data_IF_344809577369
#
_entry.id   IF_344809577369
#
_cell.length_a   1.000
_cell.length_b   1.000
_cell.length_c   1.000
_cell.angle_alpha   90.00
_cell.angle_beta   90.00
_cell.angle_gamma   90.00
#
_symmetry.space_group_name_H-M   'P 1'
#
loop_
_entity.id
_entity.type
_entity.pdbx_description
1 polymer ?
#
# COMPACT_ATOMS: atom_id res chain seq x y z
N UNK A 1 14.20 23.41 -16.01
CA UNK A 1 12.99 24.49 -15.14
C UNK A 1 12.87 23.79 -13.82
N UNK A 2 13.65 23.93 -12.82
CA UNK A 2 13.55 22.98 -11.36
C UNK A 2 11.82 22.95 -11.19
N UNK A 3 11.43 21.62 -10.92
CA UNK A 3 10.00 21.05 -10.76
C UNK A 3 9.26 22.41 -9.83
N UNK A 4 10.12 22.44 -8.90
CA UNK A 4 9.61 23.21 -7.64
C UNK A 4 9.23 24.93 -7.55
N UNK A 5 10.16 25.47 -8.73
CA UNK A 5 9.37 26.94 -8.90
C UNK A 5 8.78 26.21 -9.99
N UNK A 6 8.56 26.11 -11.47
CA UNK A 6 7.14 25.74 -12.16
C UNK A 6 6.06 25.65 -11.31
N UNK A 7 5.61 24.73 -10.08
CA UNK A 7 4.74 24.76 -9.00
C UNK A 7 4.60 25.91 -8.42
N UNK A 8 5.83 26.42 -8.05
CA UNK A 8 5.01 27.90 -7.32
C UNK A 8 4.22 28.84 -8.33
N UNK A 9 5.02 28.99 -9.15
CA UNK A 9 4.48 29.58 -10.46
C UNK A 9 3.28 29.62 -11.07
N UNK A 10 2.38 28.45 -10.83
CA UNK A 10 1.25 28.09 -11.01
C UNK A 10 0.48 28.12 -10.22
N UNK A 11 0.78 27.62 -8.65
CA UNK A 11 0.29 28.26 -7.46
C UNK A 11 0.01 29.65 -7.42
N UNK A 12 1.04 30.78 -7.85
CA UNK A 12 0.53 31.84 -7.51
C UNK A 12 -0.17 32.47 -8.86
N UNK A 13 -0.26 31.67 -9.74
CA UNK A 13 -1.69 31.97 -10.96
C UNK A 13 -2.62 31.80 -10.13
N UNK A 14 -2.48 30.96 -9.71
CA UNK A 14 -3.99 29.98 -9.38
C UNK A 14 -4.59 30.92 -8.17
N UNK A 15 -3.97 30.84 -6.87
CA UNK A 15 -3.95 31.81 -5.81
C UNK A 15 -4.26 33.19 -6.37
N UNK A 16 -3.69 33.72 -6.98
CA UNK A 16 -3.91 35.49 -7.75
C UNK A 16 -5.64 35.39 -8.53
N UNK A 17 -5.71 34.03 -9.47
CA UNK A 17 -6.83 34.41 -10.56
C UNK A 17 -8.33 33.72 -9.29
N UNK A 18 -7.96 33.23 -8.29
CA UNK A 18 -9.00 33.13 -7.34
C UNK A 18 -10.41 33.31 -7.48
N UNK A 19 -10.20 34.63 -7.55
CA UNK A 19 -11.22 36.04 -7.32
C UNK A 19 -12.16 36.21 -8.81
N UNK A 20 -11.31 35.87 -9.64
CA UNK A 20 -11.84 35.30 -11.20
C UNK A 20 -12.89 34.33 -11.47
N UNK A 21 -13.05 33.52 -10.37
CA UNK A 21 -13.97 32.32 -10.27
C UNK A 21 -14.92 33.03 -9.37
N UNK A 22 -16.01 33.21 -10.07
CA UNK A 22 -17.25 33.38 -9.33
C UNK A 22 -17.92 31.92 -8.64
N UNK A 23 -17.48 30.80 -9.41
CA UNK A 23 -18.14 29.48 -9.07
C UNK A 23 -16.52 28.66 -8.33
N UNK A 24 -16.90 28.11 -7.07
CA UNK A 24 -15.68 27.11 -6.09
C UNK A 24 -15.62 26.48 -6.91
N UNK A 25 -16.48 25.90 -8.05
CA UNK A 25 -16.57 24.30 -8.52
C UNK A 25 -15.75 24.68 -9.78
N UNK A 26 -15.82 25.57 -10.57
CA UNK A 26 -15.00 25.58 -11.40
C UNK A 26 -13.56 26.27 -11.17
N UNK A 27 -13.03 26.35 -10.07
CA UNK A 27 -12.05 26.87 -9.17
C UNK A 27 -11.40 25.84 -9.25
N UNK A 28 -12.45 25.02 -8.21
CA UNK A 28 -11.51 23.32 -8.00
C UNK A 28 -11.52 22.65 -9.01
N UNK A 29 -12.00 22.56 -10.25
CA UNK A 29 -11.98 22.03 -11.71
C UNK A 29 -10.37 22.37 -11.90
N UNK A 30 -10.21 23.75 -12.24
CA UNK A 30 -8.96 24.51 -12.60
C UNK A 30 -7.77 23.83 -11.71
N UNK A 31 -7.89 23.73 -10.57
CA UNK A 31 -7.20 23.49 -9.84
C UNK A 31 -6.51 22.14 -9.54
N UNK A 32 -7.86 21.20 -10.05
CA UNK A 32 -7.04 19.67 -10.28
C UNK A 32 -6.84 19.89 -11.54
N UNK A 33 -7.05 20.34 -13.23
CA UNK A 33 -6.51 20.47 -14.06
C UNK A 33 -4.69 20.95 -13.95
N UNK A 34 -5.01 21.77 -13.67
CA UNK A 34 -3.33 23.00 -13.13
C UNK A 34 -2.45 21.84 -12.95
N UNK A 35 -3.10 21.25 -11.52
CA UNK A 35 -1.61 21.23 -10.92
C UNK A 35 -1.52 19.27 -10.67
N UNK A 36 -2.78 18.69 -11.03
CA UNK A 36 -2.72 17.36 -10.58
C UNK A 36 -3.01 16.76 -12.00
N UNK A 37 -3.63 17.17 -13.32
CA UNK A 37 -3.67 16.07 -14.13
C UNK A 37 -2.38 17.23 -15.60
N UNK A 38 -1.85 17.96 -14.51
CA UNK A 38 -0.30 18.40 -15.55
C UNK A 38 0.72 17.64 -15.16
N UNK A 39 1.25 17.30 -16.58
CA UNK A 39 1.84 16.23 -16.73
C UNK A 39 3.63 16.59 -16.71
N UNK A 40 3.78 17.96 -16.33
CA UNK A 40 4.94 18.76 -16.04
C UNK A 40 4.74 19.49 -14.52
N UNK A 41 4.14 18.98 -13.96
CA UNK A 41 3.84 18.89 -11.93
C UNK A 41 4.21 18.31 -11.44
N UNK A 42 5.16 17.57 -10.90
CA UNK A 42 5.48 16.48 -10.42
C UNK A 42 5.76 16.51 -8.83
N UNK A 43 4.74 16.14 -7.76
CA UNK A 43 4.91 16.12 -6.20
C UNK A 43 5.36 15.33 -6.20
N UNK A 44 6.31 14.07 -6.23
CA UNK A 44 7.37 13.07 -6.07
C UNK A 44 8.87 14.31 -5.97
N UNK A 45 8.89 15.03 -6.95
CA UNK A 45 10.16 15.96 -7.28
C UNK A 45 10.55 17.07 -6.20
N UNK A 46 9.28 17.36 -5.65
CA UNK A 46 9.42 18.45 -4.35
C UNK A 46 9.20 17.86 -2.49
N UNK A 47 10.31 18.57 -2.19
CA UNK A 47 10.78 17.85 -0.46
C UNK A 47 9.84 19.07 0.17
N UNK A 48 9.13 18.85 1.41
CA UNK A 48 8.14 19.33 1.99
C UNK A 48 8.88 19.65 2.85
N UNK A 49 10.27 19.45 3.48
CA UNK A 49 10.91 20.02 4.32
C UNK A 49 12.72 20.83 3.69
N UNK A 50 12.69 21.04 2.39
CA UNK A 50 13.60 21.92 2.14
C UNK A 50 13.00 23.10 1.42
N UNK A 51 14.34 23.84 1.04
CA UNK A 51 14.25 25.28 1.09
C UNK A 51 12.81 25.89 0.15
N UNK A 52 11.73 25.05 -0.25
CA UNK A 52 10.34 25.59 -0.86
C UNK A 52 9.05 25.12 -0.03
N UNK A 53 9.33 25.20 1.22
CA UNK A 53 8.59 25.97 2.42
C UNK A 53 7.07 26.27 1.98
N UNK A 54 7.76 27.18 1.06
CA UNK A 54 6.63 28.79 0.77
C UNK A 54 5.75 27.86 -0.54
N UNK A 55 6.20 27.06 -1.47
CA UNK A 55 5.17 26.37 -2.47
C UNK A 55 4.51 25.20 -1.74
N UNK A 56 5.14 24.33 -0.35
CA UNK A 56 4.41 23.44 0.28
C UNK A 56 2.97 24.50 0.86
N UNK A 57 3.18 25.39 1.50
CA UNK A 57 2.09 26.41 2.12
C UNK A 57 1.10 26.87 0.93
N UNK A 58 1.62 27.15 -0.02
CA UNK A 58 0.65 27.49 -1.86
C UNK A 58 0.07 26.26 -1.87
N UNK A 59 0.89 25.14 -1.71
CA UNK A 59 0.07 23.82 -1.90
C UNK A 59 -1.19 23.14 -1.20
N UNK A 60 -0.55 23.71 0.02
CA UNK A 60 -1.77 23.07 1.22
C UNK A 60 -2.73 24.34 1.39
N UNK A 61 -2.78 25.84 0.43
CA UNK A 61 -3.67 26.65 0.31
C UNK A 61 -4.58 26.27 -0.24
N UNK A 62 -4.47 25.29 -1.41
CA UNK A 62 -4.94 25.15 -3.20
C UNK A 62 -5.67 23.55 -2.81
N UNK A 63 -4.92 22.74 -2.29
CA UNK A 63 -4.81 20.98 -2.28
C UNK A 63 -5.20 20.80 -1.09
N UNK A 64 -4.67 21.14 -0.16
CA UNK A 64 -4.23 20.32 1.15
C UNK A 64 -5.89 20.11 1.80
N UNK A 65 -6.00 19.34 3.07
CA UNK A 65 -7.40 18.77 3.18
C UNK A 65 -7.91 19.98 3.98
N UNK A 66 -7.71 21.48 4.19
CA UNK A 66 -8.47 22.09 4.69
C UNK A 66 -8.59 23.23 3.99
N UNK A 67 -8.18 23.09 2.86
CA UNK A 67 -8.57 23.71 1.44
C UNK A 67 -9.34 24.13 1.20
N UNK A 68 -10.26 25.54 0.69
CA UNK A 68 -11.32 25.49 0.10
C UNK A 68 -11.75 24.93 -1.02
N UNK A 69 -10.79 24.80 -1.84
CA UNK A 69 -10.83 23.81 -3.16
C UNK A 69 -11.15 22.27 -2.80
N UNK A 70 -10.44 21.71 -1.81
CA UNK A 70 -10.51 20.05 -1.23
C UNK A 70 -11.93 20.22 -1.14
N UNK A 71 -12.43 21.18 0.01
CA UNK A 71 -13.70 20.96 0.47
C UNK A 71 -14.57 21.16 -0.65
N UNK A 72 -14.77 21.67 -1.32
CA UNK A 72 -15.40 21.85 -2.57
C UNK A 72 -15.43 19.82 -3.33
N UNK A 73 -14.25 19.76 -3.83
CA UNK A 73 -13.89 18.51 -4.85
C UNK A 73 -14.57 17.68 -3.82
N UNK A 74 -14.36 17.44 -2.05
CA UNK A 74 -15.40 16.23 -1.49
C UNK A 74 -16.70 16.85 -1.57
N UNK A 75 -17.36 17.56 -1.43
CA UNK A 75 -18.39 18.23 -1.85
C UNK A 75 -19.20 17.72 -2.90
N UNK A 76 -18.32 17.41 -4.10
CA UNK A 76 -19.40 16.66 -5.45
C UNK A 76 -18.10 15.70 -5.98
N UNK A 77 -19.03 14.68 -6.16
CA UNK A 77 -18.65 13.40 -6.41
C UNK A 77 -18.10 13.14 -7.34
N UNK A 78 -17.86 13.93 -8.67
CA UNK A 78 -17.69 13.73 -9.88
C UNK A 78 -16.46 14.34 -9.64
N UNK A 79 -16.44 15.64 -9.23
CA UNK A 79 -14.73 15.90 -8.97
C UNK A 79 -14.01 15.17 -7.92
N UNK A 80 -14.24 14.74 -6.65
CA UNK A 80 -13.26 13.88 -5.68
C UNK A 80 -13.36 12.58 -6.77
N UNK A 81 -14.00 11.79 -7.41
CA UNK A 81 -13.39 10.70 -8.45
C UNK A 81 -12.60 11.12 -9.66
N UNK A 82 -12.69 12.34 -10.22
CA UNK A 82 -11.51 13.38 -10.58
C UNK A 82 -10.10 13.65 -10.05
N UNK A 83 -10.77 13.50 -9.25
CA UNK A 83 -9.47 14.64 -7.75
C UNK A 83 -8.96 12.74 -7.58
N UNK A 84 -9.36 11.97 -7.40
CA UNK A 84 -8.80 10.68 -6.91
C UNK A 84 -7.81 10.25 -7.92
N UNK A 85 -8.25 10.21 -9.44
CA UNK A 85 -8.10 9.33 -10.43
C UNK A 85 -6.64 10.48 -10.68
N UNK A 86 -6.88 11.62 -10.77
CA UNK A 86 -5.67 12.56 -11.20
C UNK A 86 -3.91 12.28 -10.28
N UNK A 87 -4.95 12.14 -9.10
CA UNK A 87 -3.97 11.92 -8.02
C UNK A 87 -3.19 10.80 -7.62
N UNK A 88 -3.83 9.79 -8.15
CA UNK A 88 -3.18 8.55 -8.42
C UNK A 88 -2.25 8.15 -9.53
N UNK A 89 -2.69 8.97 -10.40
CA UNK A 89 -2.43 8.82 -12.23
C UNK A 89 -1.10 9.61 -11.63
N UNK A 90 -0.57 10.09 -11.30
CA UNK A 90 0.62 11.14 -10.79
C UNK A 90 1.96 10.23 -10.22
N UNK A 91 1.39 8.92 -9.80
CA UNK A 91 2.41 7.90 -9.30
C UNK A 91 3.05 7.04 -10.51
N UNK A 92 1.74 6.90 -11.54
CA UNK A 92 2.43 5.77 -12.37
C UNK A 92 2.94 6.21 -13.22
N UNK A 93 3.11 7.23 -13.66
CA UNK A 93 3.28 8.26 -14.98
C UNK A 93 4.53 8.86 -14.31
N UNK A 94 5.52 9.05 -13.66
CA UNK A 94 6.59 9.00 -12.99
C UNK A 94 7.28 8.11 -12.68
N UNK A 95 8.97 7.95 -13.71
CA UNK A 95 9.81 6.95 -12.96
C UNK A 95 10.92 7.76 -12.11
N UNK A 96 10.24 6.95 -10.95
CA UNK A 96 11.13 7.29 -9.69
C UNK A 96 11.87 6.17 -9.34
N UNK A 97 13.90 6.53 -9.72
CA UNK A 97 14.90 5.28 -9.27
C UNK A 97 14.47 5.09 -7.44
N UNK A 98 14.77 6.00 -7.16
CA UNK A 98 15.27 6.27 -5.74
C UNK A 98 13.94 6.23 -4.50
N UNK A 99 13.26 4.95 -4.10
CA UNK A 99 11.87 4.94 -3.34
C UNK A 99 12.30 5.14 -2.12
N UNK A 100 13.52 5.66 -1.89
CA UNK A 100 13.68 6.09 0.09
C UNK A 100 13.52 7.01 0.30
N UNK A 101 13.28 8.29 -0.52
CA UNK A 101 12.73 9.75 -0.41
C UNK A 101 11.59 9.94 -0.29
N UNK A 102 10.45 8.40 -0.83
CA UNK A 102 9.28 8.88 -1.36
C UNK A 102 8.11 9.63 0.07
N UNK A 103 8.84 9.05 1.42
CA UNK A 103 8.41 9.91 2.18
C UNK A 103 8.55 11.18 3.06
N UNK A 104 9.98 11.38 2.15
CA UNK A 104 10.22 13.02 2.00
C UNK A 104 9.73 13.93 0.59
N UNK A 105 8.82 13.06 -0.28
CA UNK A 105 7.87 13.86 -0.61
C UNK A 105 6.58 14.44 -1.04
N UNK A 106 6.31 15.70 -1.11
CA UNK A 106 5.29 16.80 -1.23
C UNK A 106 3.74 15.58 -1.60
N UNK A 107 4.05 14.96 -2.19
CA UNK A 107 3.23 14.03 -2.77
C UNK A 107 2.64 12.67 -1.47
N UNK A 108 3.87 12.17 -1.44
CA UNK A 108 3.17 11.64 0.52
C UNK A 108 3.04 12.27 1.30
N UNK A 109 3.23 13.54 1.30
CA UNK A 109 2.72 14.58 2.52
C UNK A 109 1.28 14.71 2.59
N UNK A 110 1.08 15.36 1.20
CA UNK A 110 -0.65 15.72 1.04
C UNK A 110 -1.42 13.77 1.34
N UNK A 111 -0.80 12.96 0.75
CA UNK A 111 -1.35 11.79 1.19
C UNK A 111 -1.76 11.25 2.37
N UNK A 112 -0.44 11.44 3.09
CA UNK A 112 -0.58 11.09 4.69
C UNK A 112 -1.74 11.78 5.36
N UNK A 113 -1.43 13.21 5.23
CA UNK A 113 -2.88 14.04 5.07
C UNK A 113 -4.09 13.87 5.19
N UNK A 114 -4.82 13.83 3.76
CA UNK A 114 -5.91 12.91 3.22
C UNK A 114 -6.10 11.65 4.41
N UNK A 115 -4.90 10.29 4.17
CA UNK A 115 -5.64 9.21 4.74
C UNK A 115 -5.32 9.50 6.45
N UNK A 116 -4.69 10.26 7.27
CA UNK A 116 -5.18 10.81 8.47
C UNK A 116 -6.19 11.45 8.84
N UNK A 117 -6.68 12.07 7.91
CA UNK A 117 -8.11 13.13 8.31
C UNK A 117 -9.31 11.88 7.59
N UNK A 118 -8.99 11.17 6.30
CA UNK A 118 -10.01 10.33 6.03
C UNK A 118 -10.10 8.84 7.04
N UNK A 119 -8.98 8.49 7.81
CA UNK A 119 -8.63 7.39 8.91
C UNK A 119 -8.31 7.95 10.26
N UNK A 120 -9.19 8.80 10.65
CA UNK A 120 -8.83 8.76 12.23
C UNK A 120 -8.51 7.99 12.86
N UNK A 121 -6.89 7.82 13.34
CA UNK A 121 -6.64 7.25 14.74
C UNK A 121 -7.03 7.38 16.20
N UNK A 122 -7.31 8.62 16.36
CA UNK A 122 -7.63 9.20 17.67
C UNK A 122 -9.00 9.84 17.77
N UNK A 123 -9.48 10.02 18.66
CA UNK A 123 -10.78 10.59 19.16
C UNK A 123 -10.91 11.85 18.56
N UNK A 124 -9.19 13.04 18.75
CA UNK A 124 -9.79 14.30 18.39
C UNK A 124 -10.14 14.92 17.19
N UNK A 125 -9.27 13.52 16.66
CA UNK A 125 -8.69 14.00 14.79
C UNK A 125 -10.46 13.43 14.63
N UNK A 126 -11.09 11.96 15.32
CA UNK A 126 -12.57 11.68 14.57
C UNK A 126 -13.57 13.01 15.09
N UNK A 127 -13.87 13.39 16.08
CA UNK A 127 -14.47 14.32 16.69
C UNK A 127 -14.26 16.00 15.61
N UNK A 128 -13.05 16.36 15.11
CA UNK A 128 -13.04 17.38 14.28
C UNK A 128 -13.47 16.57 12.56
N UNK A 129 -13.35 15.57 12.17
CA UNK A 129 -13.74 15.57 10.90
C UNK A 129 -15.59 15.11 11.20
N UNK A 130 -16.13 14.63 12.15
CA UNK A 130 -17.39 14.73 12.35
C UNK A 130 -18.36 16.03 12.35
N UNK A 131 -17.54 17.00 13.13
CA UNK A 131 -18.17 18.42 13.11
C UNK A 131 -17.68 19.09 11.90
N UNK A 132 -17.20 18.88 10.94
CA UNK A 132 -17.40 19.53 9.59
C UNK A 132 -18.33 19.15 8.92
N UNK A 133 -19.11 20.41 8.74
CA UNK A 133 -19.81 20.54 7.55
C UNK A 133 -19.90 19.92 6.04
N UNK A 134 -18.48 19.93 5.34
CA UNK A 134 -18.40 19.88 4.25
C UNK A 134 -18.43 18.43 3.82
N UNK A 135 -18.49 17.66 4.73
CA UNK A 135 -17.82 16.00 5.06
C UNK A 135 -19.01 15.35 4.92
N UNK A 136 -20.49 16.18 5.19
CA UNK A 136 -21.68 15.50 5.23
C UNK A 136 -22.00 15.31 4.00
N UNK A 137 -22.36 14.54 3.37
CA UNK A 137 -23.34 14.00 2.37
C UNK A 137 -24.73 14.52 2.49
N UNK A 138 -25.37 15.06 2.01
CA UNK A 138 -26.23 16.03 2.11
C UNK A 138 -27.52 14.52 1.38
N UNK A 139 -28.72 14.10 2.60
CA UNK A 139 -29.26 12.33 2.53
C UNK A 139 -30.20 12.71 1.03
N UNK A 140 -30.03 14.22 0.74
CA UNK A 140 -30.93 14.72 -0.29
C UNK A 140 -30.56 14.28 -1.92
N UNK A 141 -29.29 13.61 -1.60
CA UNK A 141 -28.94 13.29 -3.36
C UNK A 141 -29.22 12.05 -3.28
N UNK A 142 -29.63 10.91 -2.60
CA UNK A 142 -29.67 9.66 -2.51
C UNK A 142 -31.33 9.46 -3.79
N UNK A 143 -30.62 9.58 -5.18
CA UNK A 143 -31.48 9.05 -6.05
C UNK A 143 -32.58 7.78 -5.73
N UNK A 144 -33.50 8.61 -5.80
CA UNK A 144 -34.84 7.33 -5.13
C UNK A 144 -34.86 6.31 -6.39
N UNK A 145 -34.50 5.01 -5.65
CA UNK A 145 -34.31 3.70 -6.47
C UNK A 145 -35.93 3.43 -6.96
N UNK A 146 -36.94 4.24 -8.03
CA UNK A 146 -37.74 4.04 -8.21
C UNK A 146 -38.57 2.68 -9.09
N UNK A 147 -37.37 1.42 -8.99
CA UNK A 147 -37.40 0.59 -9.80
C UNK A 147 -36.70 -0.68 -9.64
N UNK A 148 -37.65 -2.01 -9.33
CA UNK A 148 -37.10 -3.35 -8.94
C UNK A 148 -35.98 -4.13 -9.94
N UNK A 149 -36.18 -3.46 -11.14
CA UNK A 149 -35.13 -3.81 -12.15
C UNK A 149 -34.00 -2.91 -12.28
N UNK A 150 -33.62 -1.89 -11.94
CA UNK A 150 -32.33 -1.11 -11.38
C UNK A 150 -31.40 -1.86 -10.30
N UNK A 151 -31.75 -3.17 -9.76
CA UNK A 151 -31.25 -3.59 -8.98
C UNK A 151 -30.30 -4.28 -9.35
N UNK A 152 -30.59 -4.77 -10.70
CA UNK A 152 -29.72 -6.43 -11.06
C UNK A 152 -28.84 -5.36 -11.97
N UNK A 153 -28.44 -4.41 -12.55
CA UNK A 153 -27.08 -3.24 -12.68
C UNK A 153 -25.54 -3.67 -12.32
N UNK A 154 -24.86 -3.98 -12.73
CA UNK A 154 -23.86 -4.41 -12.04
C UNK A 154 -22.95 -3.38 -11.29
N UNK A 155 -23.39 -2.17 -11.35
CA UNK A 155 -23.40 -0.81 -10.51
C UNK A 155 -23.97 -0.99 -9.26
N UNK A 156 -25.14 -1.38 -9.61
CA UNK A 156 -26.18 -2.03 -8.31
C UNK A 156 -25.69 -3.11 -7.66
N UNK A 157 -25.21 -4.13 -8.18
CA UNK A 157 -24.52 -5.22 -7.07
C UNK A 157 -23.11 -4.89 -6.67
N UNK A 158 -22.52 -4.22 -7.47
CA UNK A 158 -21.23 -3.54 -6.71
C UNK A 158 -21.49 -2.40 -5.84
N UNK A 159 -22.67 -1.96 -5.93
CA UNK A 159 -23.10 -0.78 -4.89
C UNK A 159 -24.29 -1.76 -3.99
N UNK A 160 -24.31 -3.25 -4.04
CA UNK A 160 -24.54 -3.98 -3.07
C UNK A 160 -23.82 -4.48 -2.18
N UNK A 161 -22.57 -4.75 -2.33
CA UNK A 161 -20.98 -4.49 -1.57
C UNK A 161 -21.48 -3.37 -0.46
N UNK A 162 -21.94 -2.12 -1.32
CA UNK A 162 -21.65 -0.77 -0.72
C UNK A 162 -23.09 -0.56 0.57
N UNK A 163 -23.95 -1.35 0.01
CA UNK A 163 -25.56 -1.18 0.66
C UNK A 163 -25.43 -2.13 1.53
N UNK A 164 -24.50 -2.94 2.54
CA UNK A 164 -24.22 -3.03 3.71
C UNK A 164 -23.68 -2.77 4.53
N UNK A 165 -22.63 -1.21 4.01
CA UNK A 165 -22.70 0.07 4.91
C UNK A 165 -23.12 1.12 4.82
N UNK A 166 -24.20 1.32 3.70
CA UNK A 166 -25.07 2.62 3.68
C UNK A 166 -26.52 2.50 3.89
N UNK A 167 -27.19 1.15 4.55
CA UNK A 167 -28.05 0.58 4.93
C UNK A 167 -28.32 0.44 6.44
N UNK A 168 -27.58 1.17 7.34
CA UNK A 168 -27.46 1.25 8.54
C UNK A 168 -27.72 3.06 9.40
N UNK A 169 -29.08 2.61 9.83
CA UNK A 169 -29.70 4.46 9.74
C UNK A 169 -28.73 5.30 10.69
N UNK A 170 -27.91 4.79 11.10
CA UNK A 170 -26.62 5.21 12.16
C UNK A 170 -25.63 6.02 11.60
N UNK A 171 -25.41 5.55 10.33
CA UNK A 171 -23.94 5.35 9.23
C UNK A 171 -23.67 7.35 8.59
N UNK A 172 -24.72 7.73 9.10
CA UNK A 172 -24.88 9.18 8.29
C UNK A 172 -24.06 9.88 8.29
N UNK A 173 -22.99 9.67 7.43
CA UNK A 173 -22.43 10.79 6.16
C UNK A 173 -20.94 10.60 6.36
N UNK A 174 -20.19 10.22 7.22
CA UNK A 174 -19.19 10.36 7.48
C UNK A 174 -18.05 8.80 7.12
N UNK A 175 -18.46 7.90 7.04
CA UNK A 175 -18.34 7.02 6.67
C UNK A 175 -17.97 6.34 5.34
N UNK A 176 -19.08 6.93 4.36
CA UNK A 176 -18.95 6.65 3.09
C UNK A 176 -17.78 7.13 2.31
N UNK A 177 -17.62 9.08 2.69
CA UNK A 177 -16.07 9.17 2.49
C UNK A 177 -15.21 8.49 2.19
N UNK A 178 -14.97 8.18 3.82
CA UNK A 178 -13.68 7.54 4.51
C UNK A 178 -13.13 6.19 3.70
N UNK A 179 -14.95 5.20 3.04
CA UNK A 179 -14.65 4.30 2.56
C UNK A 179 -14.58 4.59 0.76
N UNK A 180 -15.24 5.45 0.16
CA UNK A 180 -15.40 6.09 -1.08
C UNK A 180 -13.76 6.20 -1.30
N UNK A 181 -12.70 6.90 -0.35
CA UNK A 181 -11.65 7.35 -0.40
C UNK A 181 -10.51 6.65 -0.69
N UNK A 182 -10.97 5.63 0.27
CA UNK A 182 -9.46 4.33 -0.02
C UNK A 182 -9.65 3.34 -0.94
N UNK A 183 -11.49 3.07 -1.27
CA UNK A 183 -11.24 2.64 -2.36
C UNK A 183 -10.92 2.65 -4.08
N UNK A 184 -11.79 4.08 -3.88
CA UNK A 184 -11.27 4.64 -5.13
C UNK A 184 -9.36 4.22 -5.73
N UNK A 185 -9.12 5.10 -4.61
CA UNK A 185 -7.63 5.67 -4.63
C UNK A 185 -6.97 4.30 -4.64
N UNK A 186 -7.08 3.22 -4.30
CA UNK A 186 -6.63 1.39 -4.20
C UNK A 186 -7.21 1.23 -6.01
N UNK A 187 -8.02 0.71 -6.16
CA UNK A 187 -8.84 0.50 -7.07
C UNK A 187 -7.53 1.15 -8.60
N UNK A 188 -8.02 2.84 -8.39
CA UNK A 188 -6.76 3.37 -9.26
C UNK A 188 -5.66 3.14 -9.42
N UNK A 189 -4.75 2.92 -7.97
CA UNK A 189 -3.31 2.42 -8.35
C UNK A 189 -3.43 1.13 -8.56
N UNK A 190 -4.64 0.32 -8.55
CA UNK A 190 -3.90 -1.12 -8.61
C UNK A 190 -5.00 -1.86 -10.44
N UNK A 191 -5.37 -0.99 -10.90
CA UNK A 191 -5.38 -0.59 -12.67
C UNK A 191 -4.19 -1.34 -13.17
N UNK A 192 -4.11 -2.04 -14.06
CA UNK A 192 -3.16 -2.22 -15.45
C UNK A 192 -3.04 -2.20 -16.26
N UNK A 193 -3.71 -0.83 -16.55
CA UNK A 193 -3.65 -0.21 -17.85
C UNK A 193 -2.49 0.06 -18.57
N UNK A 194 -1.19 0.74 -17.39
CA UNK A 194 -0.03 0.46 -17.46
C UNK A 194 0.91 -0.56 -16.87
N UNK A 195 1.53 -0.81 -17.56
CA UNK A 195 2.66 -1.93 -16.60
C UNK A 195 3.13 -1.22 -15.05
N UNK A 196 2.75 -1.50 -14.18
CA UNK A 196 2.78 -0.88 -12.70
C UNK A 196 4.68 -0.51 -12.33
N UNK A 197 4.91 0.38 -11.79
CA UNK A 197 5.98 0.88 -10.88
C UNK A 197 6.07 0.61 -9.64
N UNK A 198 7.20 1.07 -9.49
CA UNK A 198 7.54 0.57 -7.87
C UNK A 198 7.30 1.61 -7.00
N UNK A 199 7.27 3.10 -7.62
CA UNK A 199 6.51 4.31 -6.55
C UNK A 199 5.02 4.07 -6.56
N UNK A 200 4.32 2.92 -7.82
CA UNK A 200 3.62 3.19 -7.17
C UNK A 200 2.53 1.92 -6.22
N UNK A 201 3.44 0.62 -6.20
CA UNK A 201 4.09 -0.39 -4.88
C UNK A 201 3.95 0.69 -3.73
N UNK A 202 4.87 1.48 -3.33
CA UNK A 202 5.76 2.06 -2.43
C UNK A 202 4.66 2.58 -1.66
N UNK A 203 3.61 3.66 -2.92
CA UNK A 203 2.46 4.19 -2.55
C UNK A 203 1.44 3.18 -2.06
N UNK A 204 1.26 2.22 -2.42
CA UNK A 204 -0.53 0.94 -2.22
C UNK A 204 0.30 0.93 -0.80
N UNK A 205 1.68 0.48 -0.40
CA UNK A 205 2.21 0.04 1.07
C UNK A 205 1.81 1.02 2.19
N UNK A 206 2.10 2.14 1.75
CA UNK A 206 1.81 3.26 2.80
C UNK A 206 0.44 3.33 2.48
N UNK A 207 -0.57 3.33 1.97
CA UNK A 207 -2.15 3.25 1.69
C UNK A 207 -2.43 2.18 3.25
N UNK A 208 -1.87 1.05 2.84
CA UNK A 208 -2.50 -0.08 3.55
C UNK A 208 -1.68 0.31 5.00
N UNK A 209 -0.99 0.68 5.20
CA UNK A 209 0.17 1.19 6.77
C UNK A 209 -0.94 2.12 7.38
N UNK A 210 -1.31 2.71 7.07
CA UNK A 210 -2.39 3.95 7.26
C UNK A 210 -3.65 3.16 7.56
N UNK A 211 -4.49 2.37 6.87
CA UNK A 211 -5.57 1.92 6.69
C UNK A 211 -4.70 1.03 8.18
N UNK A 212 -4.51 -0.28 8.47
CA UNK A 212 -4.24 -1.11 9.42
C UNK A 212 -3.76 -0.27 10.78
N UNK A 213 -3.16 0.68 10.75
CA UNK A 213 -2.97 2.07 12.02
C UNK A 213 -4.22 2.50 12.24
N UNK A 214 -5.26 2.64 11.21
CA UNK A 214 -6.77 2.81 12.06
C UNK A 214 -7.45 1.75 12.36
N UNK A 215 -7.15 0.54 11.44
CA UNK A 215 -8.10 -0.87 12.26
C UNK A 215 -7.89 -0.72 13.94
N UNK A 216 -6.40 -0.65 13.76
CA UNK A 216 -5.63 -1.03 15.09
C UNK A 216 -6.06 -0.48 16.36
N UNK A 217 -6.37 0.68 15.55
CA UNK A 217 -6.31 2.00 16.59
C UNK A 217 -7.68 2.24 17.66
N UNK A 218 -7.39 2.56 18.73
CA UNK A 218 -8.90 2.47 19.54
C UNK A 218 -9.47 3.80 19.90
N UNK A 219 -11.18 3.72 19.73
CA UNK A 219 -11.51 4.93 19.46
C UNK A 219 -12.65 4.81 20.85
N UNK A 220 -13.38 5.74 21.27
CA UNK A 220 -14.42 6.12 22.12
C UNK A 220 -16.01 5.80 21.75
N UNK A 221 -16.06 5.94 20.52
CA UNK A 221 -17.11 5.78 19.39
C UNK A 221 -17.47 4.45 19.07
N UNK A 222 -18.49 4.16 20.09
CA UNK A 222 -19.12 2.57 19.62
C UNK A 222 -19.50 2.24 18.02
N UNK A 223 -19.72 3.34 17.84
CA UNK A 223 -19.94 3.10 15.59
C UNK A 223 -19.37 2.93 15.38
N UNK A 224 -18.20 3.79 15.69
CA UNK A 224 -16.80 3.98 14.98
C UNK A 224 -16.57 2.60 15.11
N UNK A 225 -16.20 1.69 15.97
CA UNK A 225 -15.44 0.47 16.52
C UNK A 225 -16.14 -0.70 16.00
N UNK A 226 -17.62 -0.18 15.86
CA UNK A 226 -18.12 -1.29 14.90
C UNK A 226 -17.99 -1.16 13.32
N UNK A 227 -17.70 -0.09 12.67
CA UNK A 227 -17.41 0.32 11.52
C UNK A 227 -16.42 -0.46 11.70
N UNK A 228 -15.09 -0.33 12.21
CA UNK A 228 -13.96 -0.72 11.98
C UNK A 228 -13.60 -1.73 11.40
N UNK A 229 -14.31 -2.83 12.88
CA UNK A 229 -14.36 -4.31 12.92
C UNK A 229 -15.14 -5.03 11.46
N UNK A 230 -15.74 -4.34 10.85
CA UNK A 230 -16.44 -4.65 9.92
C UNK A 230 -15.44 -4.87 8.59
N UNK A 231 -14.46 -3.59 8.56
CA UNK A 231 -13.69 -2.85 7.61
C UNK A 231 -12.64 -4.14 7.82
N UNK A 232 -11.98 -4.48 9.11
CA UNK A 232 -11.20 -5.58 9.14
C UNK A 232 -11.48 -7.07 8.68
N UNK A 233 -12.80 -7.34 8.78
CA UNK A 233 -12.96 -8.98 8.39
C UNK A 233 -12.91 -8.78 6.49
N UNK A 234 -13.62 -7.66 6.22
CA UNK A 234 -13.89 -7.36 4.49
C UNK A 234 -13.81 -5.93 4.26
N UNK A 235 -11.94 -5.92 4.41
CA UNK A 235 -11.65 -4.54 3.15
C UNK A 235 -12.42 -4.51 1.37
N UNK A 236 -12.81 -3.60 1.43
CA UNK A 236 -13.61 -3.30 0.43
C UNK A 236 -13.16 -3.17 -1.04
N UNK A 237 -11.46 -2.95 -1.03
CA UNK A 237 -10.86 -3.51 -1.74
C UNK A 237 -10.03 -4.40 -2.23
N UNK A 238 -10.13 -5.40 -1.02
CA UNK A 238 -9.77 -6.84 -0.97
C UNK A 238 -9.29 -7.13 -2.14
N UNK A 239 -10.82 -7.82 -3.41
CA UNK A 239 -10.23 -8.25 -4.54
C UNK A 239 -9.34 -7.78 -5.68
N UNK A 240 -9.56 -6.08 -5.28
CA UNK A 240 -9.08 -5.21 -6.75
C UNK A 240 -7.26 -5.38 -5.89
N UNK A 241 -7.03 -5.81 -4.77
CA UNK A 241 -5.46 -5.60 -4.27
C UNK A 241 -4.96 -7.28 -4.25
N UNK A 242 -6.11 -7.90 -4.35
CA UNK A 242 -5.61 -9.86 -4.29
C UNK A 242 -4.98 -9.94 -5.75
N UNK A 243 -6.29 -9.62 -6.75
CA UNK A 243 -5.74 -9.81 -8.42
C UNK A 243 -4.50 -9.17 -9.08
N UNK A 244 -4.24 -7.80 -8.54
CA UNK A 244 -3.09 -7.00 -8.70
C UNK A 244 -2.06 -7.95 -8.65
N UNK A 245 -2.12 -8.34 -7.10
CA UNK A 245 -0.64 -8.53 -6.61
C UNK A 245 -0.38 -10.11 -6.84
N UNK A 246 -1.07 -11.03 -7.14
CA UNK A 246 -1.43 -12.38 -7.94
C UNK A 246 -0.53 -12.27 -9.34
N UNK A 247 -1.01 -10.94 -10.11
CA UNK A 247 -0.58 -10.85 -11.43
C UNK A 247 0.79 -10.07 -11.12
N UNK A 248 1.08 -9.60 -10.28
CA UNK A 248 2.41 -9.05 -10.29
C UNK A 248 3.60 -9.69 -9.56
N UNK A 249 3.28 -10.92 -8.82
CA UNK A 249 4.20 -12.36 -7.91
C UNK A 249 3.95 -12.73 -9.37
N UNK A 250 3.50 -13.78 -10.13
CA UNK A 250 3.51 -14.02 -11.36
C UNK A 250 4.38 -13.50 -12.43
N UNK A 251 4.14 -11.95 -12.68
CA UNK A 251 5.06 -11.49 -13.71
C UNK A 251 6.10 -10.89 -13.75
N UNK A 252 6.10 -10.21 -12.22
CA UNK A 252 6.98 -9.16 -12.26
C UNK A 252 8.22 -9.61 -12.29
N UNK A 253 9.49 -9.18 -12.85
CA UNK A 253 11.29 -9.32 -12.64
C UNK A 253 11.56 -9.69 -11.33
N UNK A 254 12.26 -10.93 -11.31
CA UNK A 254 12.65 -11.34 -10.05
C UNK A 254 13.99 -10.27 -9.87
N UNK A 255 13.78 -8.90 -9.59
CA UNK A 255 15.06 -8.33 -9.23
C UNK A 255 14.69 -7.60 -7.83
N UNK A 256 15.51 -6.68 -7.54
CA UNK A 256 15.65 -6.08 -6.10
C UNK A 256 14.11 -5.72 -5.58
N UNK A 257 13.14 -5.06 -6.73
CA UNK A 257 12.09 -4.50 -6.63
C UNK A 257 10.69 -5.70 -6.51
N UNK A 258 10.95 -6.73 -6.95
CA UNK A 258 10.26 -7.90 -6.15
C UNK A 258 9.78 -8.21 -4.75
N UNK A 259 10.72 -7.47 -4.02
CA UNK A 259 11.11 -7.35 -2.26
C UNK A 259 9.69 -6.64 -2.07
N UNK A 260 9.20 -5.37 -2.80
CA UNK A 260 8.06 -4.42 -2.62
C UNK A 260 6.87 -5.30 -3.10
N UNK A 261 6.81 -5.89 -3.49
CA UNK A 261 5.35 -6.95 -3.95
C UNK A 261 5.13 -8.08 -2.82
N UNK A 262 6.35 -8.39 -2.45
CA UNK A 262 6.29 -9.16 -1.29
C UNK A 262 5.61 -8.70 0.18
N UNK A 263 6.45 -7.78 0.27
CA UNK A 263 6.23 -6.91 1.06
C UNK A 263 4.82 -6.44 1.06
N UNK A 264 4.08 -5.62 0.53
CA UNK A 264 2.82 -5.28 -0.16
C UNK A 264 1.93 -6.75 0.09
N UNK A 265 2.15 -7.66 -0.26
CA UNK A 265 1.51 -9.34 -0.10
C UNK A 265 1.61 -9.27 1.44
N UNK A 266 2.86 -9.20 2.38
CA UNK A 266 2.56 -10.03 3.70
C UNK A 266 1.57 -8.56 4.44
N UNK A 267 1.56 -7.64 3.86
CA UNK A 267 1.10 -6.68 4.79
C UNK A 267 -1.02 -6.57 4.45
N UNK A 268 -0.63 -6.96 3.18
CA UNK A 268 -2.59 -7.62 3.13
C UNK A 268 -2.98 -8.27 4.21
N UNK A 269 -1.85 -9.60 4.23
CA UNK A 269 -2.37 -11.38 4.70
C UNK A 269 -1.65 -11.14 6.45
N UNK A 270 -1.28 -10.30 6.64
CA UNK A 270 -0.26 -10.81 7.89
C UNK A 270 0.54 -9.81 8.16
N UNK A 271 -0.35 -8.16 8.95
CA UNK A 271 0.25 -7.16 9.09
C UNK A 271 0.55 -7.18 10.40
N UNK A 272 1.62 -8.23 11.44
CA UNK A 272 1.74 -8.90 12.74
C UNK A 272 2.85 -7.49 13.20
N UNK A 273 3.11 -6.07 12.83
CA UNK A 273 3.98 -5.47 13.26
C UNK A 273 2.91 -4.21 13.64
N UNK A 274 1.94 -4.40 12.99
CA UNK A 274 0.79 -2.74 13.16
C UNK A 274 -0.07 -3.74 14.41
N UNK A 275 -0.26 -4.60 14.86
CA UNK A 275 -1.03 -5.25 15.88
C UNK A 275 -0.48 -5.45 17.11
N UNK A 276 -0.58 -4.90 18.05
CA UNK A 276 -0.40 -5.09 19.67
C UNK A 276 -1.11 -6.11 20.16
N UNK A 277 -2.33 -6.35 19.94
CA UNK A 277 -2.98 -7.49 20.50
C UNK A 277 -3.14 -8.55 19.43
N UNK A 278 -2.75 -9.79 20.05
CA UNK A 278 -2.71 -11.10 19.44
C UNK A 278 -3.92 -11.58 19.21
N UNK A 279 -4.96 -11.01 19.87
CA UNK A 279 -6.73 -12.15 19.18
C UNK A 279 -7.17 -11.25 18.39
N UNK A 280 -6.61 -9.79 18.30
CA UNK A 280 -7.30 -9.19 16.86
C UNK A 280 -6.80 -9.55 15.91
N UNK A 281 -4.93 -9.78 16.11
CA UNK A 281 -4.66 -10.27 14.62
C UNK A 281 -4.61 -11.74 14.56
N UNK A 282 -5.20 -12.42 15.33
CA UNK A 282 -5.59 -13.84 14.94
C UNK A 282 -6.82 -14.04 14.31
N UNK A 283 -7.83 -12.99 14.65
CA UNK A 283 -9.43 -13.55 13.70
C UNK A 283 -9.09 -12.52 12.44
N UNK A 284 -7.92 -11.29 12.40
CA UNK A 284 -7.46 -11.23 10.96
C UNK A 284 -7.03 -12.00 10.23
N UNK A 285 -6.00 -13.08 10.71
CA UNK A 285 -5.25 -14.07 10.00
C UNK A 285 -6.49 -15.01 9.60
N UNK A 286 -7.18 -15.50 10.26
CA UNK A 286 -7.97 -16.77 9.98
C UNK A 286 -9.27 -16.44 8.94
N UNK A 287 -9.14 -15.02 8.84
CA UNK A 287 -10.04 -14.31 7.86
C UNK A 287 -9.62 -14.14 6.45
N UNK A 288 -7.92 -14.12 6.81
CA UNK A 288 -7.36 -13.56 5.38
C UNK A 288 -6.65 -14.48 5.11
N UNK A 289 -7.02 -16.37 5.59
CA UNK A 289 -6.14 -17.46 5.22
C UNK A 289 -6.27 -18.07 3.92
N UNK A 290 -6.98 -18.18 3.21
CA UNK A 290 -7.41 -18.41 1.75
C UNK A 290 -6.68 -17.73 0.85
N UNK A 291 -6.61 -15.97 0.83
CA UNK A 291 -5.56 -15.46 0.30
C UNK A 291 -4.10 -15.59 0.85
N UNK A 292 -3.32 -16.09 1.97
CA UNK A 292 -2.49 -16.28 2.35
C UNK A 292 -1.85 -17.53 1.23
N UNK A 293 -2.78 -18.37 1.54
CA UNK A 293 -2.47 -20.01 0.62
C UNK A 293 -2.08 -19.89 -0.76
N UNK A 294 -3.71 -18.72 -1.51
CA UNK A 294 -2.95 -19.21 -2.94
C UNK A 294 -2.03 -17.96 -3.65
N UNK A 295 -1.50 -17.22 -2.73
CA UNK A 295 -0.28 -15.77 -3.38
C UNK A 295 0.79 -16.36 -2.75
N UNK A 296 1.28 -17.60 -1.78
CA UNK A 296 2.29 -17.80 -1.28
C UNK A 296 3.07 -18.69 -2.15
N UNK A 297 2.26 -19.08 -2.36
CA UNK A 297 2.27 -20.75 -3.91
C UNK A 297 3.15 -20.42 -5.10
N UNK A 298 2.57 -18.90 -5.26
CA UNK A 298 3.18 -18.34 -6.59
C UNK A 298 4.51 -18.18 -5.93
N UNK A 299 4.79 -17.24 -5.22
CA UNK A 299 6.66 -17.32 -4.31
C UNK A 299 7.23 -17.70 -4.78
N UNK A 300 6.56 -19.22 -3.83
CA UNK A 300 7.27 -20.36 -3.83
C UNK A 300 7.90 -20.82 -5.14
N UNK A 301 6.77 -21.01 -6.29
CA UNK A 301 7.42 -21.56 -7.58
C UNK A 301 8.50 -20.99 -8.45
N UNK A 302 8.15 -19.34 -7.96
CA UNK A 302 8.88 -18.11 -8.68
C UNK A 302 9.89 -18.36 -8.17
N UNK A 303 10.64 -18.63 -6.97
CA UNK A 303 12.07 -18.61 -5.88
C UNK A 303 12.55 -20.08 -6.46
N UNK A 304 11.85 -21.11 -6.77
CA UNK A 304 12.38 -22.34 -7.25
C UNK A 304 12.78 -22.52 -8.97
N UNK A 305 12.47 -21.06 -9.68
CA UNK A 305 12.65 -21.49 -11.10
C UNK A 305 13.48 -20.30 -11.03
N UNK A 306 13.46 -19.73 -10.56
CA UNK A 306 14.73 -18.25 -10.02
C UNK A 306 16.02 -19.02 -10.50
N UNK A 307 16.91 -18.63 -11.07
CA UNK A 307 18.50 -18.59 -11.24
C UNK A 307 19.03 -18.01 -9.42
N UNK A 308 19.38 -18.56 -8.52
CA UNK A 308 19.71 -18.83 -7.57
C UNK A 308 20.89 -17.87 -7.36
N UNK A 309 21.90 -17.66 -8.15
CA UNK A 309 23.05 -17.48 -8.44
C UNK A 309 23.09 -16.35 -9.36
N UNK A 310 21.90 -15.52 -9.24
CA UNK A 310 21.85 -14.18 -10.37
C UNK A 310 22.16 -12.83 -8.80
N UNK A 311 23.20 -12.39 -8.09
CA UNK A 311 23.80 -11.47 -7.25
C UNK A 311 22.31 -10.19 -7.17
N UNK A 312 21.62 -10.27 -7.79
CA UNK A 312 20.38 -9.34 -7.85
C UNK A 312 19.34 -10.19 -6.95
N UNK A 313 19.03 -11.32 -6.53
CA UNK A 313 18.25 -12.20 -6.16
C UNK A 313 18.88 -12.38 -4.45
N UNK A 314 20.02 -12.04 -4.23
CA UNK A 314 20.56 -12.69 -2.60
C UNK A 314 20.13 -11.62 -1.15
N UNK A 315 19.52 -10.17 -1.72
CA UNK A 315 18.72 -9.69 -0.92
C UNK A 315 17.24 -10.07 -0.84
N UNK A 316 16.40 -10.53 -1.55
CA UNK A 316 15.46 -11.28 -1.73
C UNK A 316 15.68 -12.06 -0.97
N UNK A 317 16.73 -13.21 -1.38
CA UNK A 317 16.68 -14.47 -0.46
C UNK A 317 16.73 -14.43 1.16
N UNK A 318 17.73 -13.29 1.49
CA UNK A 318 17.93 -13.00 2.64
C UNK A 318 16.93 -12.53 3.31
N UNK A 319 16.03 -11.71 2.96
CA UNK A 319 14.60 -11.18 3.43
C UNK A 319 13.75 -12.57 3.44
N UNK A 320 13.31 -13.40 2.24
CA UNK A 320 12.20 -14.61 2.57
C UNK A 320 12.83 -15.34 3.72
N UNK A 321 14.20 -15.59 4.04
CA UNK A 321 14.89 -16.43 4.99
C UNK A 321 14.59 -15.94 6.60
N UNK A 322 14.84 -14.87 6.60
CA UNK A 322 15.42 -13.61 7.59
C UNK A 322 14.32 -13.34 8.67
N UNK A 323 13.00 -12.80 7.43
CA UNK A 323 12.07 -11.86 8.03
C UNK A 323 10.11 -13.52 7.78
N UNK A 324 10.08 -13.58 6.44
CA UNK A 324 9.21 -14.10 5.70
C UNK A 324 9.39 -15.90 6.33
N UNK A 325 10.18 -16.51 6.30
CA UNK A 325 10.28 -17.81 6.67
C UNK A 325 10.78 -17.87 8.01
N UNK A 326 10.97 -16.51 8.82
CA UNK A 326 11.55 -17.45 10.52
C UNK A 326 10.68 -17.93 10.89
N UNK A 327 11.75 -18.50 11.49
CA UNK A 327 11.09 -19.77 13.12
C UNK A 327 10.03 -19.01 13.83
N UNK A 328 10.46 -17.38 14.14
CA UNK A 328 9.29 -16.77 14.94
C UNK A 328 7.88 -16.18 13.94
N UNK A 329 8.07 -15.98 12.83
CA UNK A 329 6.42 -15.86 12.01
C UNK A 329 5.95 -17.00 11.75
N UNK A 330 6.72 -18.32 11.54
CA UNK A 330 6.20 -19.74 11.30
C UNK A 330 5.38 -20.13 12.07
N UNK A 331 5.97 -20.05 13.98
CA UNK A 331 5.56 -20.40 14.93
C UNK A 331 4.40 -19.51 14.95
N UNK A 332 4.45 -17.89 14.52
CA UNK A 332 3.23 -17.23 14.87
C UNK A 332 1.91 -17.69 14.13
N UNK A 333 2.22 -18.23 12.61
CA UNK A 333 1.18 -18.67 11.72
C UNK A 333 0.60 -19.90 12.27
N UNK A 334 1.30 -20.44 13.17
CA UNK A 334 1.11 -21.88 13.71
C UNK A 334 -0.03 -21.50 14.49
N UNK A 335 0.39 -20.91 16.07
CA UNK A 335 -0.31 -20.47 16.50
C UNK A 335 -1.68 -19.92 16.24
N UNK A 336 -1.82 -19.33 15.39
CA UNK A 336 -2.91 -18.59 14.42
C UNK A 336 -3.77 -19.96 13.74
N UNK A 337 -3.28 -21.34 13.66
CA UNK A 337 -4.14 -22.25 12.75
C UNK A 337 -3.95 -22.57 11.29
N UNK A 338 -3.36 -20.97 11.09
CA UNK A 338 -3.17 -21.05 9.26
C UNK A 338 -2.66 -22.26 8.77
N UNK A 339 -3.61 -23.08 7.91
CA UNK A 339 -3.25 -24.10 7.12
C UNK A 339 -1.83 -23.71 6.66
N UNK A 340 -1.09 -25.06 6.77
CA UNK A 340 0.03 -25.04 5.63
C UNK A 340 1.89 -24.42 6.54
N UNK A 341 1.78 -24.65 7.81
CA UNK A 341 2.73 -24.27 8.58
C UNK A 341 3.77 -25.38 8.50
N UNK A 342 3.43 -26.60 8.50
CA UNK A 342 4.66 -27.49 8.03
C UNK A 342 5.27 -27.42 6.72
N UNK A 343 4.31 -27.20 5.57
CA UNK A 343 4.57 -26.83 4.03
C UNK A 343 5.74 -25.88 4.37
N UNK A 344 5.53 -24.87 5.02
CA UNK A 344 6.16 -23.17 5.01
C UNK A 344 7.84 -24.11 5.41
N UNK A 345 7.68 -24.76 6.64
CA UNK A 345 9.09 -25.03 7.43
C UNK A 345 9.58 -25.99 6.55
N UNK A 346 9.42 -26.96 5.74
CA UNK A 346 9.94 -27.77 4.17
C UNK A 346 10.46 -26.52 3.24
N UNK A 347 9.71 -26.09 2.85
CA UNK A 347 10.09 -25.00 1.99
C UNK A 347 11.41 -24.05 2.52
N UNK A 348 11.11 -22.88 3.78
CA UNK A 348 12.62 -22.79 4.57
C UNK A 348 13.25 -23.37 4.37
N UNK A 349 13.34 -24.93 4.60
CA UNK A 349 14.71 -25.58 5.01
C UNK A 349 15.14 -25.82 3.30
N UNK A 350 14.59 -25.92 2.21
CA UNK A 350 14.81 -26.75 1.12
C UNK A 350 15.64 -24.73 0.47
N UNK A 351 14.91 -23.80 0.52
CA UNK A 351 15.73 -23.02 0.30
C UNK A 351 16.85 -22.28 0.46
N UNK A 352 16.87 -22.00 2.29
CA UNK A 352 18.03 -22.46 2.88
C UNK A 352 19.05 -23.35 2.14
N UNK A 353 19.37 -24.47 2.17
CA UNK A 353 20.22 -24.98 1.77
C UNK A 353 20.26 -24.91 0.42
N UNK A 354 19.49 -24.71 -0.39
CA UNK A 354 20.20 -24.22 -1.52
C UNK A 354 20.85 -23.17 -1.82
N UNK A 355 20.11 -22.04 -0.98
CA UNK A 355 20.74 -20.53 -1.22
C UNK A 355 22.26 -20.74 -0.69
N UNK A 356 22.40 -21.56 0.66
CA UNK A 356 23.98 -21.73 0.74
C UNK A 356 24.55 -22.50 0.04
N UNK A 357 24.29 -23.23 -0.59
CA UNK A 357 25.05 -24.70 -1.17
C UNK A 357 25.42 -23.67 -2.58
N UNK A 358 24.62 -22.91 -3.34
CA UNK A 358 24.91 -21.73 -4.42
C UNK A 358 26.01 -20.60 -3.86
N UNK A 359 25.84 -20.11 -2.77
CA UNK A 359 27.08 -18.86 -2.15
C UNK A 359 27.95 -19.72 -1.93
N UNK A 360 28.37 -20.75 -1.28
CA UNK A 360 29.33 -21.86 -1.18
C UNK A 360 30.10 -21.76 -2.52
N UNK A 361 28.93 -21.93 -3.68
CA UNK A 361 30.19 -22.51 -5.00
C UNK A 361 30.25 -21.13 -5.67
N UNK A 362 29.22 -20.04 -5.46
CA UNK A 362 30.00 -18.48 -5.80
C UNK A 362 31.29 -18.19 -5.28
N UNK A 363 31.95 -18.20 -3.68
CA UNK A 363 32.97 -17.88 -3.46
C UNK A 363 33.84 -19.32 -3.76
N UNK A 364 33.74 -20.52 -4.07
CA UNK A 364 34.70 -21.23 -4.37
C UNK A 364 35.21 -21.19 -6.13
N UNK A 365 34.53 -20.15 -6.78
CA UNK A 365 34.64 -20.37 -8.18
C UNK A 365 35.38 -18.80 -8.13
N UNK A 366 34.89 -17.64 -6.97
CA UNK A 366 36.04 -16.85 -6.84
C UNK A 366 37.33 -17.06 -6.90
N UNK A 367 37.68 -17.93 -5.74
CA UNK A 367 38.56 -18.49 -4.97
C UNK A 367 39.46 -19.37 -6.30
N UNK A 368 38.91 -19.52 -6.78
CA UNK A 368 39.41 -20.64 -8.25
C UNK A 368 40.53 -19.78 -8.98
N UNK A 369 39.60 -18.59 -9.82
CA UNK A 369 39.86 -17.52 -10.36
C UNK A 369 41.27 -16.15 -9.95
N UNK A 370 41.38 -16.09 -8.30
CA UNK A 370 42.17 -15.50 -7.92
C UNK A 370 42.70 -15.76 -6.35
N UNK A 371 43.27 -16.71 -6.86
CA UNK A 371 43.92 -17.40 -5.71
C UNK A 371 45.25 -16.70 -4.78
N UNK A 372 44.66 -15.90 -3.97
CA UNK A 372 45.64 -15.33 -2.93
C UNK A 372 45.79 -16.02 -1.67
N UNK A 373 46.77 -16.01 -0.38
CA UNK A 373 47.15 -16.92 0.60
C UNK A 373 46.45 -16.59 1.67
N UNK A 374 45.47 -15.87 1.38
CA UNK A 374 44.33 -15.33 2.91
C UNK A 374 43.17 -15.23 2.24
N UNK A 375 42.67 -16.38 1.31
CA UNK A 375 41.92 -16.97 0.49
C UNK A 375 41.07 -18.56 0.90
N UNK A 376 42.75 -19.42 1.08
CA UNK A 376 42.37 -20.28 1.28
C UNK A 376 42.18 -20.38 2.79
N UNK A 377 42.42 -19.27 3.82
CA UNK A 377 42.15 -19.44 5.87
C UNK A 377 40.60 -19.35 5.80
N UNK A 378 40.14 -18.63 4.44
CA UNK A 378 38.17 -18.42 4.54
C UNK A 378 37.70 -19.67 4.02
N UNK A 379 38.29 -20.28 3.16
CA UNK A 379 37.93 -21.65 2.74
C UNK A 379 38.02 -22.91 3.95
N UNK A 380 39.20 -23.14 4.61
CA UNK A 380 39.37 -23.91 5.84
C UNK A 380 38.42 -23.28 7.11
N UNK A 381 38.02 -22.14 7.13
CA UNK A 381 37.37 -21.66 8.63
C UNK A 381 35.53 -22.34 8.07
N UNK A 382 34.84 -21.90 6.54
CA UNK A 382 33.98 -22.18 6.40
C UNK A 382 33.30 -23.71 6.17
N UNK A 383 34.43 -24.55 5.74
CA UNK A 383 34.24 -26.20 5.97
C UNK A 383 34.38 -26.47 7.10
N UNK A 384 35.03 -25.88 8.20
CA UNK A 384 35.37 -25.99 9.65
C UNK A 384 33.91 -26.12 10.24
N UNK A 385 33.35 -24.98 10.06
CA UNK A 385 31.83 -24.72 10.81
C UNK A 385 30.95 -25.67 10.46
N UNK A 386 31.15 -25.89 8.83
CA UNK A 386 30.00 -26.91 8.37
C UNK A 386 30.00 -27.95 8.55
N UNK A 387 31.03 -28.67 9.15
CA UNK A 387 31.14 -30.19 9.41
C UNK A 387 30.46 -30.16 11.07
N UNK A 388 30.39 -29.18 12.00
CA UNK A 388 29.90 -29.16 12.95
C UNK A 388 28.10 -28.75 13.22
N UNK A 389 27.72 -28.33 11.66
CA UNK A 389 26.23 -27.97 11.65
C UNK A 389 25.44 -29.18 11.02
N UNK A 390 26.10 -30.12 10.29
CA UNK A 390 24.67 -30.87 9.64
C UNK A 390 24.10 -32.60 10.46
N UNK A 391 23.14 -32.40 11.31
CA UNK A 391 22.75 -33.62 11.80
C UNK A 391 22.49 -34.81 10.33
N UNK A 392 23.06 -35.52 10.93
CA UNK A 392 22.88 -37.21 10.07
C UNK A 392 21.39 -37.26 9.83
N UNK A 393 20.35 -36.32 9.08
CA UNK A 393 19.42 -37.12 8.94
C UNK A 393 19.80 -38.33 7.70
N UNK A 394 19.32 -39.30 8.35
CA UNK A 394 19.01 -41.20 7.39
C UNK A 394 18.03 -40.80 7.30
N UNK A 395 17.75 -41.05 5.82
CA UNK A 395 16.72 -41.48 5.24
C UNK A 395 16.65 -43.30 5.24
N UNK A 396 15.57 -43.49 5.76
CA UNK A 396 14.63 -44.80 6.06
C UNK A 396 13.47 -44.50 5.50
#
# INVERSE_FOLDING_TARGET
>A
MNSAYHIEYLCDDLIGNQRVYDDNFLFATHVIERLLENRNVDLLAVAPYSNFTTTIHKLESLIGFNSASFKTICAHEDLFERFLFAFASMVKWKFVQDTHYFRETAYAYFLSSYLDNFLPTTDQKLTSVKNSDWFVVNPNSSAVVNSPLKLLRPEVIESSFASEFTYVPTFRNLYPKLYQFINHLIRFLTTLDTWPNVMQLVTLKHIMEHYYKFLVSETNDRDFMSFKLRLRNKPPFFHWLHDFLRRMLEDWPTDWSYITIVELWQLLVCPQNLFQDENKLRQFMSSSSSTYIDLIDIIIIRVIEADMLSPSLGPFMDYLIEEMFSEANVRLLEKFEVPMCDYLLIVREKIQVTYENEKAKSVLQTVSKNPSQGTLSAIFGFCQNRAQTIPHIRLD
#
